data_IF_549637704410
#
_entry.id   IF_549637704410
#
_cell.length_a   1.000
_cell.length_b   1.000
_cell.length_c   1.000
_cell.angle_alpha   90.00
_cell.angle_beta   90.00
_cell.angle_gamma   90.00
#
_symmetry.space_group_name_H-M   'P 1'
#
loop_
_entity.id
_entity.type
_entity.pdbx_description
1 polymer ?
#
# COMPACT_ATOMS: atom_id res chain seq x y z
N UNK A 1 -17.41 14.35 -30.32
CA UNK A 1 -18.63 15.86 -30.13
C UNK A 1 -19.41 16.79 -31.11
N UNK A 2 -18.84 16.65 -32.02
CA UNK A 2 -19.56 17.68 -33.27
C UNK A 2 -20.62 16.66 -33.88
N UNK A 3 -20.63 15.46 -33.98
CA UNK A 3 -21.70 14.41 -34.35
C UNK A 3 -22.31 14.23 -33.22
N UNK A 4 -22.71 14.21 -32.13
CA UNK A 4 -23.96 15.07 -31.08
C UNK A 4 -25.01 16.24 -31.51
N UNK A 5 -24.01 17.20 -31.90
CA UNK A 5 -24.48 18.72 -31.59
C UNK A 5 -25.29 18.46 -33.46
N UNK A 6 -24.86 17.77 -34.32
CA UNK A 6 -25.30 17.91 -35.98
C UNK A 6 -26.88 17.26 -35.71
N UNK A 7 -27.03 16.16 -34.92
CA UNK A 7 -28.41 15.22 -34.68
C UNK A 7 -29.08 16.00 -34.13
N UNK A 8 -28.53 16.79 -32.97
CA UNK A 8 -29.82 17.66 -31.88
C UNK A 8 -30.07 18.58 -33.09
N UNK A 9 -29.22 19.37 -33.74
CA UNK A 9 -29.71 20.76 -34.64
C UNK A 9 -30.66 20.25 -35.64
N UNK A 10 -30.60 18.66 -36.39
CA UNK A 10 -31.26 18.27 -37.40
C UNK A 10 -32.60 17.78 -36.67
N UNK A 11 -32.51 17.47 -35.57
CA UNK A 11 -33.97 17.40 -34.99
C UNK A 11 -34.62 18.68 -34.44
N UNK A 12 -33.77 19.49 -34.06
CA UNK A 12 -34.75 21.01 -34.03
C UNK A 12 -35.05 21.46 -34.98
N UNK A 13 -34.19 21.40 -36.20
CA UNK A 13 -34.72 21.79 -37.83
C UNK A 13 -36.11 20.63 -38.35
N UNK A 14 -36.48 19.46 -37.54
CA UNK A 14 -37.20 19.06 -37.97
C UNK A 14 -37.07 17.90 -39.03
N UNK A 15 -35.97 17.91 -39.55
CA UNK A 15 -35.19 17.01 -40.30
C UNK A 15 -35.17 15.35 -39.84
N UNK A 16 -34.96 15.62 -38.94
CA UNK A 16 -35.31 14.12 -38.23
C UNK A 16 -36.34 14.09 -36.69
N UNK A 17 -37.07 13.49 -37.34
CA UNK A 17 -38.58 12.91 -36.53
C UNK A 17 -38.17 12.70 -35.08
N UNK A 18 -38.90 12.79 -33.83
CA UNK A 18 -38.46 11.84 -32.83
C UNK A 18 -40.36 11.00 -32.40
N UNK A 19 -39.63 10.08 -32.54
CA UNK A 19 -40.44 9.12 -32.60
C UNK A 19 -40.93 8.46 -31.60
N UNK A 20 -41.96 8.22 -30.91
CA UNK A 20 -41.80 7.64 -29.22
C UNK A 20 -42.23 6.07 -29.68
N UNK A 21 -41.53 4.86 -29.16
CA UNK A 21 -41.48 3.44 -29.71
C UNK A 21 -42.25 2.98 -28.10
N UNK A 22 -43.37 2.48 -28.44
CA UNK A 22 -44.01 2.11 -27.22
C UNK A 22 -43.41 -0.06 -26.75
N UNK A 23 -42.91 0.24 -25.71
CA UNK A 23 -42.24 -1.37 -26.00
C UNK A 23 -43.34 -2.77 -25.33
N UNK A 24 -44.32 -2.30 -24.71
CA UNK A 24 -44.99 -3.48 -24.19
C UNK A 24 -44.68 -3.78 -22.40
N UNK A 25 -43.62 -2.95 -22.21
CA UNK A 25 -43.59 -3.30 -20.85
C UNK A 25 -41.97 -4.08 -20.77
N UNK A 26 -41.29 -4.70 -22.19
CA UNK A 26 -39.83 -5.03 -22.16
C UNK A 26 -39.24 -3.72 -22.14
N UNK A 27 -37.90 -3.99 -22.43
CA UNK A 27 -36.95 -2.77 -22.27
C UNK A 27 -36.76 -2.60 -24.15
N UNK A 28 -36.43 -1.78 -24.50
CA UNK A 28 -36.04 -1.04 -25.77
C UNK A 28 -34.68 -1.56 -26.20
N UNK A 29 -34.38 -1.67 -27.09
CA UNK A 29 -32.97 -2.47 -27.69
C UNK A 29 -32.13 -1.46 -26.97
N UNK A 30 -32.53 -0.27 -27.23
CA UNK A 30 -31.02 0.71 -26.19
C UNK A 30 -31.16 0.52 -24.82
N UNK A 31 -32.22 0.57 -24.37
CA UNK A 31 -32.39 0.07 -22.94
C UNK A 31 -31.95 -1.29 -22.36
N UNK A 32 -32.09 -2.07 -23.27
CA UNK A 32 -31.09 -3.45 -23.12
C UNK A 32 -29.58 -3.21 -23.33
N UNK A 33 -28.97 -2.84 -24.02
CA UNK A 33 -27.82 -2.63 -23.78
C UNK A 33 -27.35 -1.93 -22.80
N UNK A 34 -27.92 -1.07 -21.96
CA UNK A 34 -27.73 -0.69 -20.62
C UNK A 34 -27.90 -1.42 -19.65
N UNK A 35 -29.00 -2.44 -19.41
CA UNK A 35 -29.16 -3.30 -18.87
C UNK A 35 -28.36 -4.81 -18.84
N UNK A 36 -27.85 -5.25 -20.44
CA UNK A 36 -27.00 -5.84 -20.24
C UNK A 36 -25.20 -5.58 -19.55
N UNK A 37 -25.20 -4.32 -19.63
CA UNK A 37 -23.88 -3.40 -19.49
C UNK A 37 -24.11 -3.60 -17.66
N UNK A 38 -25.08 -3.55 -17.15
CA UNK A 38 -25.10 -3.25 -16.09
C UNK A 38 -25.60 -4.58 -14.83
N UNK A 39 -26.25 -5.38 -15.98
CA UNK A 39 -26.19 -7.28 -15.29
C UNK A 39 -24.74 -8.09 -15.63
N UNK A 40 -24.20 -7.03 -16.60
CA UNK A 40 -22.73 -8.01 -16.31
C UNK A 40 -21.57 -7.59 -15.60
N UNK A 41 -22.29 -6.29 -14.65
CA UNK A 41 -21.46 -6.13 -13.65
C UNK A 41 -22.23 -6.76 -12.58
N UNK A 42 -21.86 -7.71 -11.62
CA UNK A 42 -21.94 -8.54 -11.21
C UNK A 42 -21.48 -8.12 -9.92
N UNK A 43 -20.56 -7.01 -9.92
CA UNK A 43 -19.96 -6.04 -8.88
C UNK A 43 -20.56 -5.04 -8.65
N UNK A 44 -21.37 -4.28 -7.60
CA UNK A 44 -21.86 -3.13 -7.02
C UNK A 44 -20.70 -2.23 -7.83
N UNK A 45 -19.60 -2.30 -7.45
CA UNK A 45 -18.31 -1.10 -7.52
C UNK A 45 -17.68 -1.34 -8.97
N UNK A 46 -17.72 0.06 -10.00
CA UNK A 46 -16.60 -0.75 -11.20
C UNK A 46 -15.20 -1.11 -10.55
N UNK A 47 -14.32 -1.64 -11.49
CA UNK A 47 -13.17 -2.08 -10.75
C UNK A 47 -12.86 -0.94 -10.59
N UNK A 48 -12.26 -0.02 -11.44
CA UNK A 48 -11.52 1.34 -11.18
C UNK A 48 -11.80 2.12 -9.45
N UNK A 49 -12.93 1.38 -9.54
CA UNK A 49 -13.11 2.44 -8.10
C UNK A 49 -12.93 1.13 -6.74
N UNK A 50 -12.85 -0.22 -6.77
CA UNK A 50 -12.55 -1.43 -6.50
C UNK A 50 -10.92 -1.24 -5.95
N UNK A 51 -10.19 -0.86 -7.67
CA UNK A 51 -8.71 -0.50 -7.15
C UNK A 51 -8.40 0.74 -5.86
N UNK A 52 -8.86 1.89 -6.00
CA UNK A 52 -8.44 3.12 -5.19
C UNK A 52 -9.06 2.53 -4.06
N UNK A 53 -10.41 1.94 -3.88
CA UNK A 53 -10.49 1.89 -2.34
C UNK A 53 -9.63 0.17 -1.38
N UNK A 54 -9.14 -0.42 -2.47
CA UNK A 54 -7.90 -1.65 -2.24
C UNK A 54 -6.67 -0.99 -1.80
N UNK A 55 -6.11 0.17 -2.87
CA UNK A 55 -5.35 1.12 -2.46
C UNK A 55 -5.30 2.46 -1.03
N UNK A 56 -6.60 2.71 -0.51
CA UNK A 56 -6.55 3.40 0.57
C UNK A 56 -6.93 2.76 1.41
N UNK A 57 -7.48 1.98 1.45
CA UNK A 57 -7.50 0.75 2.36
C UNK A 57 -5.87 0.24 2.91
N UNK A 58 -5.13 -0.08 1.97
CA UNK A 58 -3.92 -1.15 1.89
C UNK A 58 -2.98 0.50 3.11
N UNK A 59 -3.62 1.64 2.91
CA UNK A 59 -2.63 3.16 3.12
C UNK A 59 -2.66 3.42 4.48
N UNK A 60 -4.45 3.37 4.87
CA UNK A 60 -5.05 3.26 6.26
C UNK A 60 -3.90 2.63 6.88
N UNK A 61 -4.81 1.21 6.65
CA UNK A 61 -3.88 0.07 7.65
C UNK A 61 -2.37 0.41 7.66
N UNK A 62 -1.19 0.62 6.56
CA UNK A 62 -0.03 0.33 7.20
C UNK A 62 0.47 1.65 7.49
N UNK A 63 -0.01 3.03 7.75
CA UNK A 63 0.39 4.01 8.37
C UNK A 63 -0.53 3.98 9.90
N UNK A 64 -1.67 3.28 9.79
CA UNK A 64 -1.64 2.85 11.59
C UNK A 64 -1.03 1.93 12.21
N UNK A 65 -0.14 0.88 11.22
CA UNK A 65 0.34 0.03 12.12
C UNK A 65 1.71 0.48 13.41
N UNK A 66 1.86 -0.05 14.06
CA UNK A 66 3.07 0.32 15.56
C UNK A 66 4.03 -0.69 14.66
N UNK A 67 5.03 0.00 15.01
CA UNK A 67 6.67 -0.74 14.57
C UNK A 67 7.13 -0.27 15.70
N UNK A 68 8.54 -1.10 16.23
CA UNK A 68 9.62 -0.99 17.06
C UNK A 68 10.51 -0.34 16.63
N UNK A 69 11.37 0.35 16.93
CA UNK A 69 12.67 1.29 16.22
C UNK A 69 14.25 0.77 16.98
N UNK A 70 14.75 0.86 16.62
CA UNK A 70 16.06 0.41 17.40
C UNK A 70 17.26 0.97 16.94
N UNK A 71 17.84 2.09 17.27
CA UNK A 71 19.02 2.48 17.01
C UNK A 71 20.57 1.44 16.47
N UNK A 72 20.74 1.03 15.80
CA UNK A 72 21.97 -0.45 15.39
C UNK A 72 23.22 0.80 15.25
N UNK A 73 23.23 2.24 15.62
CA UNK A 73 24.04 2.42 15.53
C UNK A 73 25.05 2.72 16.69
N UNK A 74 24.17 3.43 17.89
CA UNK A 74 24.90 3.52 19.49
C UNK A 74 23.75 2.61 20.74
N UNK A 75 22.94 1.75 19.76
CA UNK A 75 22.10 0.61 20.80
C UNK A 75 21.41 1.16 22.26
N UNK A 76 21.16 2.57 21.97
CA UNK A 76 20.78 3.11 23.38
C UNK A 76 19.36 3.52 23.00
N UNK A 77 18.70 3.66 21.81
CA UNK A 77 17.74 3.93 21.81
C UNK A 77 16.26 2.70 20.83
N UNK A 78 15.60 2.63 21.89
CA UNK A 78 14.10 1.92 21.59
C UNK A 78 13.09 2.45 21.73
N UNK A 79 12.03 2.30 20.88
CA UNK A 79 10.66 3.15 20.69
C UNK A 79 9.90 2.47 19.88
N UNK A 80 8.78 1.75 20.29
CA UNK A 80 7.22 1.70 19.62
C UNK A 80 6.97 2.92 18.62
N UNK A 81 6.97 3.15 17.71
CA UNK A 81 6.52 4.62 16.94
C UNK A 81 5.15 4.17 15.77
N UNK A 82 4.37 4.77 15.79
CA UNK A 82 2.93 4.55 14.71
C UNK A 82 3.50 5.25 13.56
N UNK A 83 3.45 4.76 12.50
CA UNK A 83 4.07 4.79 10.44
C UNK A 83 3.35 5.91 10.58
N UNK A 84 2.30 6.50 10.48
CA UNK A 84 1.99 7.84 10.54
C UNK A 84 2.46 9.14 11.22
N UNK A 85 3.05 8.66 12.25
CA UNK A 85 3.22 9.45 13.16
C UNK A 85 5.53 9.96 12.99
N UNK A 86 5.69 8.65 11.92
CA UNK A 86 7.43 9.28 11.74
C UNK A 86 7.44 9.96 11.20
N UNK A 87 8.65 10.58 11.11
CA UNK A 87 9.35 11.93 10.27
C UNK A 87 9.66 11.13 9.33
N UNK A 88 9.56 12.15 7.67
CA UNK A 88 9.75 11.48 6.67
C UNK A 88 11.60 10.57 6.19
N UNK A 89 12.53 11.69 7.36
CA UNK A 89 13.63 10.72 7.57
C UNK A 89 13.72 11.30 8.87
N UNK A 90 13.72 9.78 9.90
CA UNK A 90 13.65 9.29 11.15
C UNK A 90 15.00 9.19 11.38
N UNK A 91 15.39 9.99 12.58
CA UNK A 91 16.99 9.53 12.83
C UNK A 91 16.69 9.59 14.58
N UNK A 92 17.85 8.63 15.23
CA UNK A 92 17.87 8.38 16.43
C UNK A 92 17.96 9.79 17.24
N UNK A 93 17.13 9.82 18.22
CA UNK A 93 17.09 11.40 19.46
C UNK A 93 18.36 10.97 19.88
N UNK A 94 18.83 9.84 20.32
CA UNK A 94 20.14 9.51 21.27
C UNK A 94 21.43 9.97 20.20
N UNK A 95 21.74 9.83 19.15
CA UNK A 95 22.97 10.05 18.65
C UNK A 95 22.81 10.64 17.06
N UNK A 96 21.76 11.18 16.66
CA UNK A 96 21.27 11.25 15.42
C UNK A 96 21.76 10.15 13.87
N UNK A 97 21.78 9.29 14.53
CA UNK A 97 22.04 8.38 13.10
C UNK A 97 21.00 8.08 12.55
N UNK A 98 20.67 8.33 11.22
CA UNK A 98 19.52 7.73 10.43
C UNK A 98 19.71 6.16 10.46
N UNK A 99 20.59 5.11 11.30
CA UNK A 99 20.56 3.60 11.61
C UNK A 99 19.33 2.99 11.97
N UNK A 100 17.94 3.36 11.95
CA UNK A 100 17.01 2.82 12.92
C UNK A 100 16.54 1.45 12.02
N UNK A 101 16.59 0.46 12.90
CA UNK A 101 16.45 -0.87 12.69
C UNK A 101 14.48 -0.59 13.06
N UNK A 102 13.76 -1.17 11.78
CA UNK A 102 12.56 -1.33 12.09
C UNK A 102 12.16 -3.18 12.41
N UNK A 103 11.53 -3.37 13.40
CA UNK A 103 11.25 -4.96 13.69
C UNK A 103 9.57 -4.66 14.35
N UNK A 104 8.61 -6.14 14.24
CA UNK A 104 7.54 -6.11 13.90
C UNK A 104 7.01 -6.75 15.43
N UNK A 105 8.15 -6.54 16.32
CA UNK A 105 8.11 -7.39 17.87
C UNK A 105 7.91 -6.17 18.74
N UNK A 106 7.22 -6.67 19.88
CA UNK A 106 7.22 -5.40 21.35
C UNK A 106 8.98 -5.56 21.53
N UNK A 107 8.49 -4.32 22.10
CA UNK A 107 9.97 -3.76 22.82
C UNK A 107 10.82 -4.48 23.88
N UNK A 108 10.08 -5.12 24.53
CA UNK A 108 10.47 -6.45 26.03
C UNK A 108 11.16 -7.84 24.75
N UNK A 109 11.07 -7.92 23.54
CA UNK A 109 12.04 -8.84 23.08
C UNK A 109 13.25 -8.22 22.64
N UNK A 110 13.27 -6.79 21.61
CA UNK A 110 14.49 -6.51 21.22
C UNK A 110 15.49 -5.64 22.76
N UNK A 111 14.53 -5.17 23.98
CA UNK A 111 15.49 -5.02 24.71
C UNK A 111 16.89 -5.26 25.21
N UNK A 112 16.47 -6.95 25.18
CA UNK A 112 17.81 -7.63 25.13
C UNK A 112 19.27 -7.16 24.63
N UNK A 113 18.97 -6.73 22.73
CA UNK A 113 20.01 -6.18 22.03
C UNK A 113 20.18 -4.65 22.56
N UNK A 114 19.65 -3.77 22.52
CA UNK A 114 20.03 -2.66 23.47
C UNK A 114 21.03 -2.91 25.16
N UNK A 115 20.35 -3.70 25.52
CA UNK A 115 21.47 -3.77 27.18
C UNK A 115 22.95 -4.96 26.37
N UNK A 116 22.58 -5.50 25.71
CA UNK A 116 24.30 -5.57 25.29
C UNK A 116 24.30 -5.18 24.02
N UNK A 117 24.42 -4.45 23.81
CA UNK A 117 24.47 -3.45 22.82
C UNK A 117 25.00 -3.86 21.35
N UNK A 118 24.12 -4.99 21.03
CA UNK A 118 24.34 -5.94 19.65
C UNK A 118 25.40 -7.09 19.77
N UNK A 119 25.62 -6.86 21.18
CA UNK A 119 27.09 -8.34 21.74
C UNK A 119 26.76 -9.22 22.74
N UNK A 120 27.78 -10.32 22.23
CA UNK A 120 27.34 -11.24 23.18
C UNK A 120 26.00 -12.05 22.97
N UNK A 121 25.34 -12.04 21.83
CA UNK A 121 24.53 -12.52 21.58
C UNK A 121 24.03 -14.15 21.58
N UNK A 122 23.26 -14.06 21.94
CA UNK A 122 22.32 -15.47 21.67
C UNK A 122 22.64 -15.83 20.12
N UNK A 123 22.10 -17.14 19.38
CA UNK A 123 20.94 -17.55 18.08
C UNK A 123 20.16 -16.60 18.05
N UNK A 124 18.90 -16.52 18.75
CA UNK A 124 17.90 -15.70 18.47
C UNK A 124 18.38 -14.69 18.66
N UNK A 125 19.00 -14.21 19.09
CA UNK A 125 18.99 -12.60 19.40
C UNK A 125 19.67 -12.34 17.95
N UNK A 126 20.88 -13.11 17.75
CA UNK A 126 21.62 -12.60 16.39
C UNK A 126 20.72 -12.72 14.98
N UNK A 127 19.95 -13.18 14.90
CA UNK A 127 19.01 -13.32 13.98
C UNK A 127 18.14 -11.48 14.05
N UNK A 128 17.87 -11.55 15.14
CA UNK A 128 16.64 -10.53 14.95
C UNK A 128 17.77 -8.91 15.18
N UNK A 129 19.19 -9.16 15.74
CA UNK A 129 20.00 -8.06 15.11
C UNK A 129 20.17 -7.93 13.69
N UNK A 130 20.84 -9.21 12.86
CA UNK A 130 20.52 -9.24 11.70
C UNK A 130 19.54 -8.49 10.93
N UNK A 131 18.10 -8.68 11.43
CA UNK A 131 17.21 -8.14 10.83
C UNK A 131 17.37 -6.40 11.27
N UNK A 132 17.41 -6.21 12.38
CA UNK A 132 17.20 -4.40 12.90
C UNK A 132 18.30 -4.28 11.77
N UNK A 133 19.67 -4.56 11.42
CA UNK A 133 20.55 -4.19 10.86
C UNK A 133 20.46 -4.34 9.40
N UNK A 134 19.49 -5.03 8.57
CA UNK A 134 18.98 -5.07 7.31
C UNK A 134 18.60 -4.02 7.17
N UNK A 135 16.92 -3.75 7.63
CA UNK A 135 16.17 -2.90 7.86
C UNK A 135 16.31 -1.35 8.09
N UNK A 136 17.30 -1.03 9.21
CA UNK A 136 18.35 -0.20 9.39
C UNK A 136 18.65 0.37 7.99
N UNK A 137 19.19 -0.10 7.40
CA UNK A 137 20.14 -0.12 5.67
C UNK A 137 18.83 0.72 5.10
N UNK A 138 17.55 -0.26 4.94
CA UNK A 138 16.93 0.22 4.09
C UNK A 138 15.97 2.01 4.33
N UNK A 139 15.92 2.17 5.89
CA UNK A 139 15.29 3.20 6.73
C UNK A 139 16.30 4.45 6.12
N UNK A 140 17.88 4.08 6.38
CA UNK A 140 19.10 5.14 6.58
C UNK A 140 18.88 5.57 4.78
N UNK A 141 18.24 4.85 3.96
CA UNK A 141 18.22 4.94 2.12
C UNK A 141 17.23 5.46 2.20
N UNK A 142 16.08 5.36 2.31
CA UNK A 142 14.42 6.06 2.19
C UNK A 142 13.91 6.53 3.00
N UNK A 143 14.62 6.36 3.86
CA UNK A 143 13.31 6.74 5.45
C UNK A 143 11.69 6.18 5.91
N UNK A 144 11.20 6.97 5.92
CA UNK A 144 9.86 6.55 6.29
C UNK A 144 9.48 5.32 5.35
N UNK A 145 9.35 5.96 3.95
CA UNK A 145 8.55 4.66 2.83
C UNK A 145 9.81 3.60 3.09
N UNK A 146 10.59 3.40 3.67
CA UNK A 146 11.24 1.87 3.92
C UNK A 146 10.27 1.40 4.96
N UNK A 147 10.07 2.04 6.16
CA UNK A 147 9.34 1.66 7.17
C UNK A 147 7.96 1.40 6.86
N UNK A 148 7.43 1.97 5.83
CA UNK A 148 5.93 1.36 5.76
C UNK A 148 6.01 0.42 5.00
N UNK A 149 6.57 -0.01 3.84
CA UNK A 149 7.35 -1.32 2.98
C UNK A 149 7.32 -2.29 4.01
N UNK A 150 8.11 -2.07 4.71
CA UNK A 150 8.54 -3.27 6.15
C UNK A 150 7.31 -3.57 6.89
N UNK A 151 5.76 -2.54 6.95
CA UNK A 151 4.73 -3.00 7.58
C UNK A 151 4.13 -3.81 6.51
N UNK A 152 4.01 -3.97 5.39
CA UNK A 152 3.42 -5.26 4.43
C UNK A 152 3.35 -6.31 5.11
N UNK A 153 2.07 -7.05 4.74
CA UNK A 153 1.46 -8.63 5.64
C UNK A 153 2.66 -9.77 4.61
N UNK A 154 2.58 -10.75 5.60
CA UNK A 154 3.65 -11.78 5.22
C UNK A 154 4.97 -10.87 3.83
N UNK A 155 5.73 -9.86 4.11
CA UNK A 155 6.44 -9.40 3.19
C UNK A 155 7.78 -9.64 3.59
N UNK A 156 8.75 -10.03 2.91
CA UNK A 156 10.66 -10.63 3.67
C UNK A 156 10.93 -9.10 2.76
N UNK A 157 12.04 -8.77 3.95
CA UNK A 157 12.92 -8.05 3.69
C UNK A 157 13.19 -7.14 1.92
N UNK A 158 13.45 -8.36 1.16
CA UNK A 158 13.29 -8.65 0.32
C UNK A 158 12.86 -7.95 -0.81
N UNK A 159 11.14 -8.76 -0.85
CA UNK A 159 10.13 -7.86 -1.18
C UNK A 159 10.10 -6.31 -1.22
N UNK A 160 10.26 -5.89 0.50
CA UNK A 160 10.46 -4.35 0.65
C UNK A 160 11.33 -3.55 0.05
N UNK A 161 12.97 -4.46 -0.24
CA UNK A 161 13.61 -3.93 -1.19
C UNK A 161 13.08 -3.71 -2.88
N UNK A 162 12.57 -4.79 -3.57
CA UNK A 162 12.04 -4.66 -4.48
C UNK A 162 10.61 -3.57 -4.67
N UNK A 163 10.05 -3.23 -3.43
CA UNK A 163 8.86 -2.39 -3.84
C UNK A 163 10.05 -0.65 -4.06
N UNK A 164 10.85 -0.72 -3.13
CA UNK A 164 11.53 0.50 -2.69
C UNK A 164 12.59 1.02 -4.16
N UNK A 165 12.95 0.20 -4.66
CA UNK A 165 13.95 0.03 -5.75
C UNK A 165 13.22 0.81 -6.94
N UNK A 166 11.55 0.36 -7.12
CA UNK A 166 10.23 1.05 -7.81
C UNK A 166 9.82 2.45 -7.68
N UNK A 167 9.52 1.94 -6.20
CA UNK A 167 9.23 3.23 -6.25
C UNK A 167 9.62 3.83 -4.51
N UNK A 168 10.24 4.69 -4.16
CA UNK A 168 10.62 5.35 -2.99
C UNK A 168 9.88 6.75 -2.66
N UNK A 169 8.53 7.36 -3.12
CA UNK A 169 7.72 7.90 -2.62
C UNK A 169 6.17 7.14 -2.12
N UNK A 170 5.66 8.02 -0.82
CA UNK A 170 4.45 7.15 -0.41
C UNK A 170 3.70 7.84 -1.28
N UNK A 171 3.64 7.34 -2.82
CA UNK A 171 2.61 7.82 -3.93
C UNK A 171 1.20 6.50 -3.69
N UNK A 172 0.07 6.71 -4.94
CA UNK A 172 -0.70 5.56 -4.55
C UNK A 172 -0.07 4.40 -5.37
N UNK A 173 0.84 4.62 -6.44
CA UNK A 173 1.56 3.33 -6.95
C UNK A 173 2.48 2.51 -5.78
N UNK A 174 3.34 3.35 -5.19
CA UNK A 174 4.00 2.77 -4.30
C UNK A 174 3.05 1.80 -3.04
N UNK A 175 1.50 2.41 -2.57
CA UNK A 175 0.35 1.24 -2.05
C UNK A 175 0.20 0.01 -2.85
N UNK A 176 -0.07 0.36 -3.77
CA UNK A 176 -0.58 -0.44 -5.25
C UNK A 176 0.56 -1.77 -4.95
N UNK A 177 2.10 -1.66 -4.98
CA UNK A 177 3.05 -2.36 -5.42
C UNK A 177 3.17 -3.41 -3.99
N UNK A 178 2.90 -2.31 -2.74
CA UNK A 178 2.86 -3.35 -1.21
C UNK A 178 1.66 -4.43 -1.70
N UNK A 179 0.67 -3.88 -1.98
CA UNK A 179 -0.73 -4.91 -2.24
C UNK A 179 -0.54 -5.90 -3.08
N UNK A 180 -0.02 -6.01 -4.17
CA UNK A 180 0.55 -6.92 -5.41
C UNK A 180 1.35 -7.49 -4.89
N UNK A 181 2.34 -7.46 -3.98
CA UNK A 181 3.49 -8.20 -3.56
C UNK A 181 2.84 -8.62 -2.70
N UNK A 182 2.19 -8.34 -1.45
CA UNK A 182 1.13 -9.31 -0.26
C UNK A 182 0.06 -10.28 -0.70
N UNK A 183 -0.59 -9.92 -1.90
CA UNK A 183 -1.31 -10.98 -2.64
C UNK A 183 -0.12 -12.01 -3.62
N UNK A 184 1.12 -11.77 -4.07
CA UNK A 184 2.13 -12.50 -4.44
C UNK A 184 2.48 -13.46 -2.98
N UNK A 185 2.91 -13.14 -1.78
CA UNK A 185 3.62 -13.35 -0.72
C UNK A 185 2.50 -14.56 -0.16
N UNK A 186 1.35 -14.18 -0.24
CA UNK A 186 0.08 -15.14 0.03
C UNK A 186 0.19 -16.91 -0.73
N UNK A 187 0.41 -16.66 -2.40
CA UNK A 187 0.97 -17.93 -2.86
C UNK A 187 1.79 -18.26 -2.65
N UNK A 188 3.02 -17.78 -2.22
CA UNK A 188 4.04 -18.62 -1.60
C UNK A 188 3.82 -19.39 -0.78
N UNK A 189 2.86 -19.34 0.78
CA UNK A 189 2.27 -19.39 1.61
C UNK A 189 1.32 -21.06 1.45
N UNK A 190 0.90 -20.95 0.43
CA UNK A 190 -0.29 -21.91 -0.04
C UNK A 190 0.17 -23.28 -0.79
N UNK A 191 1.41 -22.92 -1.85
CA UNK A 191 2.08 -23.78 -2.82
C UNK A 191 3.23 -24.11 -1.89
#
# INVERSE_FOLDING_TARGET
MERAISVLAAIREGTIELCKVETAGDASPIARVGIEKVSMKTDLIPPERMKLILVESARARLLTEVRTFVCTKCWDYLEMIRLSDLPDHPVCPKCGSPALGVLRMEEARVQSLVDKRGEKLTKNEQQINRQAMRTARLVSKYGKTAAVSLAGRNLYITDAEEILEKENVLSDHFFELITESEKKSLKRKFW
#
